data_IF_129147406532
#
_entry.id   IF_129147406532
#
_cell.length_a   1.000
_cell.length_b   1.000
_cell.length_c   1.000
_cell.angle_alpha   90.00
_cell.angle_beta   90.00
_cell.angle_gamma   90.00
#
_symmetry.space_group_name_H-M   'P 1'
#
loop_
_entity.id
_entity.type
_entity.pdbx_description
1 polymer ?
#
# COMPACT_ATOMS: atom_id res chain seq x y z
N UNK A 1 -9.56 24.97 -2.89
CA UNK A 1 -9.50 23.51 -1.76
C UNK A 1 -9.89 23.07 -1.58
N UNK A 2 -9.70 21.63 -2.23
CA UNK A 2 -11.01 20.64 -1.97
C UNK A 2 -10.90 20.08 -0.31
N UNK A 3 -12.41 19.52 -0.27
CA UNK A 3 -13.22 18.73 0.90
C UNK A 3 -12.18 17.74 1.81
N UNK A 4 -11.01 17.30 0.86
CA UNK A 4 -10.30 16.55 1.66
C UNK A 4 -9.43 17.46 2.95
N UNK A 5 -9.60 18.81 3.14
CA UNK A 5 -8.57 19.34 4.04
C UNK A 5 -9.83 19.11 5.48
N UNK A 6 -10.97 18.51 5.28
CA UNK A 6 -11.93 18.51 6.13
C UNK A 6 -12.00 16.99 6.74
N UNK A 7 -10.97 16.14 6.54
CA UNK A 7 -10.83 14.81 6.67
C UNK A 7 -10.10 14.92 8.13
N UNK A 8 -10.64 14.46 9.11
CA UNK A 8 -10.09 14.10 10.60
C UNK A 8 -9.78 12.61 10.35
N UNK A 9 -8.86 12.47 10.76
CA UNK A 9 -8.08 10.76 11.38
C UNK A 9 -7.81 10.72 12.95
N UNK A 10 -8.64 9.70 12.60
CA UNK A 10 -8.50 9.11 14.34
C UNK A 10 -7.83 8.09 14.66
N UNK A 11 -7.51 7.14 15.48
CA UNK A 11 -7.18 5.57 15.93
C UNK A 11 -8.37 5.29 16.04
N UNK A 12 -8.65 4.57 15.60
CA UNK A 12 -9.44 2.80 16.00
C UNK A 12 -9.09 1.67 15.93
N UNK A 13 -10.37 0.66 16.82
CA UNK A 13 -10.25 -0.26 16.99
C UNK A 13 -10.48 -1.43 16.02
N UNK A 14 -9.68 -2.58 16.18
CA UNK A 14 -9.68 -3.20 15.49
C UNK A 14 -10.97 -3.68 14.67
N UNK A 15 -11.90 -3.79 16.17
CA UNK A 15 -13.02 -4.12 16.01
C UNK A 15 -14.25 -3.19 14.83
N UNK A 16 -13.79 -2.10 14.70
CA UNK A 16 -14.04 -1.37 13.65
C UNK A 16 -13.49 -1.06 11.84
N UNK A 17 -11.88 -1.10 12.11
CA UNK A 17 -11.29 -1.70 10.65
C UNK A 17 -11.08 -2.87 9.95
N UNK A 18 -11.54 -3.92 10.96
CA UNK A 18 -11.53 -5.31 10.00
C UNK A 18 -12.54 -4.66 9.38
N UNK A 19 -13.84 -5.10 9.95
CA UNK A 19 -15.27 -5.27 8.71
C UNK A 19 -15.21 -3.98 7.87
N UNK A 20 -14.93 -2.96 8.20
CA UNK A 20 -14.58 -2.01 6.80
C UNK A 20 -13.50 -2.39 5.73
N UNK A 21 -12.72 -2.99 6.63
CA UNK A 21 -11.57 -3.13 5.13
C UNK A 21 -11.92 -4.13 4.51
N UNK A 22 -12.75 -5.28 5.32
CA UNK A 22 -13.48 -6.64 4.62
C UNK A 22 -14.47 -6.31 2.96
N UNK A 23 -14.65 -5.05 3.36
CA UNK A 23 -15.73 -4.47 2.55
C UNK A 23 -15.69 -3.79 1.48
N UNK A 24 -14.62 -2.76 1.64
CA UNK A 24 -14.04 -1.67 0.74
C UNK A 24 -12.52 -2.14 -0.06
N UNK A 25 -11.83 -3.28 0.72
CA UNK A 25 -10.23 -3.21 0.41
C UNK A 25 -10.67 -4.46 -1.13
N UNK A 26 -10.29 -4.04 -2.52
CA UNK A 26 -10.61 -4.84 -3.20
C UNK A 26 -9.80 -6.41 -2.88
N UNK A 27 -9.05 -6.62 -2.44
CA UNK A 27 -8.89 -8.39 -2.20
C UNK A 27 -10.02 -9.23 -0.85
N UNK A 28 -11.02 -8.19 -0.38
CA UNK A 28 -11.62 -8.39 0.73
C UNK A 28 -10.95 -8.84 2.02
N UNK A 29 -9.49 -9.09 2.26
CA UNK A 29 -9.16 -9.62 3.18
C UNK A 29 -8.08 -8.69 4.03
N UNK A 30 -7.67 -8.98 5.41
CA UNK A 30 -6.98 -7.97 6.43
C UNK A 30 -5.93 -8.99 6.21
N UNK A 31 -4.91 -7.93 7.29
CA UNK A 31 -3.77 -9.02 7.64
C UNK A 31 -4.14 -8.88 9.26
N UNK A 32 -3.41 -10.19 10.08
CA UNK A 32 -4.13 -10.50 11.42
C UNK A 32 -3.02 -9.71 12.26
N UNK A 33 -1.68 -9.22 11.71
CA UNK A 33 -0.71 -8.87 12.53
C UNK A 33 -1.26 -7.23 12.57
N UNK A 34 -1.79 -6.86 11.68
CA UNK A 34 -1.94 -5.17 11.72
C UNK A 34 -2.67 -5.30 13.35
N UNK A 35 -2.18 -3.99 13.77
CA UNK A 35 -2.02 -3.36 15.08
C UNK A 35 -2.19 -2.06 15.33
N UNK A 36 -2.05 -1.43 14.84
CA UNK A 36 -2.71 0.26 14.38
C UNK A 36 -3.50 0.68 13.47
N UNK A 37 -4.39 1.04 13.82
CA UNK A 37 -5.46 1.11 12.64
C UNK A 37 -5.79 3.24 12.47
N UNK A 38 -5.60 3.50 11.68
CA UNK A 38 -6.30 4.66 11.59
C UNK A 38 -7.40 4.89 10.65
N UNK A 39 -8.65 5.56 11.28
CA UNK A 39 -10.03 5.51 10.72
C UNK A 39 -10.20 7.00 9.95
N UNK A 40 -10.37 7.37 8.83
CA UNK A 40 -10.90 8.81 8.00
C UNK A 40 -12.11 8.87 8.12
N UNK A 41 -12.86 10.08 8.85
CA UNK A 41 -13.73 10.38 9.14
C UNK A 41 -14.31 11.28 8.09
N UNK A 42 -15.04 11.51 7.30
CA UNK A 42 -15.56 12.87 6.89
C UNK A 42 -17.55 13.08 7.09
N UNK A 43 -17.58 14.09 7.43
CA UNK A 43 -19.21 14.50 7.70
C UNK A 43 -19.81 13.64 9.13
N UNK A 44 -18.54 13.05 9.77
CA UNK A 44 -18.82 12.24 11.31
C UNK A 44 -18.70 10.43 10.84
N UNK A 45 -18.45 10.35 9.30
CA UNK A 45 -18.91 9.21 9.15
C UNK A 45 -17.35 8.28 9.10
N UNK A 46 -17.19 6.82 8.85
CA UNK A 46 -15.86 6.81 8.77
C UNK A 46 -15.71 6.38 6.86
N UNK A 47 -15.04 6.56 6.42
CA UNK A 47 -14.94 6.03 4.66
C UNK A 47 -13.57 5.93 4.40
N UNK A 48 -12.83 5.72 5.64
CA UNK A 48 -11.48 5.45 5.31
C UNK A 48 -10.66 4.36 6.31
N UNK A 49 -9.76 3.80 5.73
CA UNK A 49 -8.68 2.83 7.11
C UNK A 49 -7.78 2.42 6.55
N UNK A 50 -6.41 2.74 7.59
CA UNK A 50 -5.21 2.46 7.12
C UNK A 50 -4.35 1.34 8.06
N UNK A 51 -4.35 0.81 8.38
CA UNK A 51 -3.81 -0.55 9.11
C UNK A 51 -2.19 -0.58 8.72
N UNK A 52 -1.65 -0.47 9.94
CA UNK A 52 -0.02 -0.64 10.20
C UNK A 52 0.11 -1.78 11.53
N UNK A 53 1.17 -2.68 10.58
CA UNK A 53 1.48 -3.95 11.90
C UNK A 53 2.99 -3.98 11.69
N UNK A 54 3.65 -5.25 11.87
CA UNK A 54 5.21 -5.53 11.72
C UNK A 54 4.52 -6.22 10.21
N UNK A 55 5.55 -6.23 9.36
CA UNK A 55 5.65 -6.96 7.98
C UNK A 55 5.59 -8.42 8.57
N UNK A 56 5.19 -9.01 7.89
CA UNK A 56 4.97 -10.83 8.13
C UNK A 56 6.28 -11.74 7.83
N UNK A 57 7.27 -11.04 7.35
CA UNK A 57 8.70 -11.52 7.61
C UNK A 57 9.39 -10.05 7.42
N UNK A 58 9.64 -10.09 9.00
CA UNK A 58 10.11 -8.70 9.44
C UNK A 58 11.71 -8.63 9.23
N UNK A 59 12.27 -10.07 9.15
CA UNK A 59 13.89 -10.10 9.36
C UNK A 59 13.90 -9.68 7.69
N UNK A 60 13.35 -10.36 6.73
CA UNK A 60 13.60 -10.55 5.26
C UNK A 60 14.00 -8.80 4.84
N UNK A 61 13.18 -7.57 5.73
CA UNK A 61 12.65 -6.33 5.69
C UNK A 61 13.54 -5.38 6.38
N UNK A 62 13.68 -5.80 7.53
CA UNK A 62 14.33 -5.26 8.13
C UNK A 62 15.67 -4.45 8.21
N UNK A 63 16.41 -5.07 7.61
CA UNK A 63 17.98 -5.01 6.84
C UNK A 63 17.86 -4.05 5.72
N UNK A 64 16.37 -3.81 5.21
CA UNK A 64 16.89 -2.55 3.95
C UNK A 64 16.84 -0.77 4.21
N UNK A 65 16.97 -0.90 5.93
CA UNK A 65 17.75 0.11 6.23
C UNK A 65 18.37 -0.19 7.41
N UNK A 66 20.00 0.27 7.14
CA UNK A 66 21.08 -0.63 8.20
C UNK A 66 20.65 0.36 9.47
N UNK A 67 20.85 -0.24 10.69
CA UNK A 67 20.72 -0.32 11.87
C UNK A 67 19.16 -0.58 12.63
N UNK A 68 18.45 -0.78 11.59
CA UNK A 68 17.32 -0.52 12.12
C UNK A 68 16.58 -1.57 13.15
N UNK A 69 16.39 -0.28 14.47
CA UNK A 69 16.06 -1.39 15.98
C UNK A 69 14.73 -2.50 15.77
N UNK A 70 14.42 -3.54 16.38
CA UNK A 70 13.81 -4.27 15.89
C UNK A 70 12.39 -3.54 16.15
N UNK A 71 11.59 -2.75 16.65
CA UNK A 71 10.71 -1.85 16.38
C UNK A 71 10.76 -0.24 16.03
N UNK A 72 11.70 -0.10 14.91
CA UNK A 72 12.07 0.79 14.49
C UNK A 72 11.73 1.30 12.96
N UNK A 73 10.59 0.30 12.34
CA UNK A 73 9.87 0.48 11.81
C UNK A 73 8.41 -0.31 11.49
N UNK A 74 7.27 0.27 10.65
CA UNK A 74 5.95 -0.49 10.07
C UNK A 74 5.51 -0.53 8.87
N UNK A 75 4.98 -1.50 8.81
CA UNK A 75 4.45 -1.79 6.76
C UNK A 75 3.08 -0.89 7.13
N UNK A 76 2.89 -0.24 6.37
CA UNK A 76 1.03 0.16 5.90
C UNK A 76 0.78 -0.83 4.75
N UNK A 77 -0.10 -1.98 6.15
CA UNK A 77 -0.18 -3.23 4.89
C UNK A 77 -1.54 -2.92 4.23
N UNK A 78 -2.26 -2.47 5.00
CA UNK A 78 -3.65 -1.94 4.26
C UNK A 78 -4.08 -0.86 4.43
N UNK A 79 -4.82 -0.42 2.67
CA UNK A 79 -5.25 0.87 3.02
C UNK A 79 -6.52 0.45 1.97
N UNK A 80 -7.30 1.16 2.47
CA UNK A 80 -9.50 0.66 2.14
C UNK A 80 -9.92 2.19 2.49
N UNK A 81 -10.27 2.85 1.17
CA UNK A 81 -11.09 3.79 1.04
C UNK A 81 -12.37 4.26 0.14
N UNK A 82 -13.31 4.14 0.39
CA UNK A 82 -14.58 4.34 -0.44
C UNK A 82 -14.66 5.73 -1.22
N UNK A 83 -15.56 5.85 -2.22
CA UNK A 83 -15.59 6.17 -3.13
C UNK A 83 -16.48 7.93 -2.67
N UNK A 84 -16.64 8.03 -1.30
CA UNK A 84 -17.75 9.23 -1.17
C UNK A 84 -16.41 10.36 -1.29
N UNK A 85 -15.27 9.88 -0.68
CA UNK A 85 -14.13 10.52 -0.58
C UNK A 85 -13.62 11.42 -1.26
N UNK A 86 -13.25 13.17 -1.21
CA UNK A 86 -12.85 13.44 -2.44
C UNK A 86 -11.35 13.27 -2.90
N UNK A 87 -11.14 13.46 -4.01
CA UNK A 87 -9.39 13.02 -4.68
C UNK A 87 -8.65 13.93 -3.40
N UNK A 88 -7.32 13.31 -3.42
CA UNK A 88 -6.37 13.27 -3.15
C UNK A 88 -6.71 12.95 -1.10
N UNK A 89 -7.68 12.44 -0.37
CA UNK A 89 -7.59 11.89 0.29
C UNK A 89 -7.25 11.14 0.89
N UNK A 90 -6.39 9.70 0.21
CA UNK A 90 -5.33 9.10 0.26
C UNK A 90 -3.72 10.01 0.73
N UNK A 91 -3.67 10.30 -0.05
CA UNK A 91 -2.42 10.91 0.41
C UNK A 91 -2.79 12.10 0.83
N UNK A 92 -3.92 12.50 1.65
CA UNK A 92 -3.45 13.60 2.72
C UNK A 92 -3.90 12.79 4.03
N UNK A 93 -4.35 11.64 4.03
CA UNK A 93 -4.36 10.29 5.52
C UNK A 93 -2.99 10.21 5.54
N UNK A 94 -2.55 9.73 4.63
CA UNK A 94 -0.93 9.20 4.71
C UNK A 94 -0.22 10.46 5.58
N UNK A 95 -0.39 11.33 4.94
CA UNK A 95 0.70 12.81 5.45
C UNK A 95 -0.07 12.78 6.96
N UNK A 96 -0.62 12.66 7.17
CA UNK A 96 -1.43 13.23 8.67
C UNK A 96 -0.83 11.29 9.39
N UNK A 97 -1.26 10.55 9.12
CA UNK A 97 -0.81 8.96 9.38
C UNK A 97 0.92 9.35 10.13
N UNK A 98 1.63 10.02 8.95
CA UNK A 98 3.43 9.98 9.36
C UNK A 98 3.51 10.94 10.03
N UNK A 99 2.71 12.46 10.41
CA UNK A 99 2.87 13.54 11.87
C UNK A 99 2.58 12.74 12.80
N UNK A 100 1.05 11.94 13.17
CA UNK A 100 0.95 11.21 14.37
C UNK A 100 2.14 10.30 14.94
N UNK A 101 2.45 9.15 13.63
CA UNK A 101 3.38 8.40 13.90
C UNK A 101 4.68 9.15 14.53
N UNK A 102 5.21 10.36 13.38
CA UNK A 102 6.21 10.82 14.67
C UNK A 102 6.28 11.37 15.59
N UNK A 103 5.06 11.92 16.12
CA UNK A 103 5.11 12.46 17.20
C UNK A 103 4.97 11.25 18.41
N UNK A 104 3.88 10.07 18.27
CA UNK A 104 3.30 9.24 19.03
C UNK A 104 4.35 7.89 19.18
N UNK A 105 4.92 7.79 18.44
CA UNK A 105 6.02 6.47 18.19
C UNK A 105 7.12 7.19 17.43
N UNK A 106 7.59 7.68 18.33
CA UNK A 106 9.23 8.38 17.54
C UNK A 106 10.15 7.72 17.45
N UNK A 107 9.96 5.99 18.39
CA UNK A 107 10.88 5.02 17.39
C UNK A 107 10.72 4.06 16.61
N UNK A 108 9.70 4.76 15.67
CA UNK A 108 9.63 4.58 14.42
C UNK A 108 10.56 5.76 13.52
N UNK A 109 10.82 4.94 12.85
CA UNK A 109 11.84 5.54 11.82
C UNK A 109 11.89 5.73 10.64
N UNK A 110 10.80 4.29 9.95
CA UNK A 110 10.75 4.57 8.40
C UNK A 110 9.29 3.35 8.54
N UNK A 111 8.84 3.57 7.52
CA UNK A 111 7.81 3.09 7.32
C UNK A 111 7.59 2.12 5.58
N UNK A 112 7.35 0.51 5.53
CA UNK A 112 7.31 -0.39 4.44
C UNK A 112 6.11 0.05 3.92
N UNK A 113 5.60 0.09 2.91
CA UNK A 113 4.19 -0.39 2.11
C UNK A 113 4.46 -1.40 0.59
N UNK A 114 4.07 -1.82 0.45
CA UNK A 114 3.77 -2.95 -0.91
C UNK A 114 2.74 -2.09 -1.74
N UNK A 115 2.91 -1.87 -3.22
CA UNK A 115 1.89 -1.85 -4.40
C UNK A 115 1.94 -2.93 -4.92
N UNK A 116 0.09 -3.64 -5.09
CA UNK A 116 -0.21 -4.73 -6.30
C UNK A 116 -0.17 -4.27 -7.69
N UNK A 117 0.59 -3.81 -8.24
CA UNK A 117 0.58 -4.27 -9.62
C UNK A 117 0.29 -5.22 -10.48
N UNK A 118 -0.22 -6.46 -9.40
CA UNK A 118 -0.89 -7.54 -10.07
C UNK A 118 -2.82 -6.99 -10.22
N UNK A 119 -2.89 -6.33 -9.75
CA UNK A 119 -4.59 -6.25 -9.40
C UNK A 119 -4.95 -4.99 -9.32
N UNK A 120 -4.45 -4.10 -8.84
CA UNK A 120 -4.54 -2.39 -7.92
C UNK A 120 -4.10 -1.72 -8.80
N UNK A 121 -2.94 -1.49 -8.48
CA UNK A 121 -1.81 0.14 -9.01
C UNK A 121 -0.48 -0.15 -8.24
N UNK A 122 0.06 0.51 -9.53
CA UNK A 122 1.81 0.66 -9.28
C UNK A 122 2.62 1.53 -7.33
N UNK A 123 1.11 2.33 -7.03
CA UNK A 123 1.46 2.42 -5.94
C UNK A 123 1.72 4.21 -6.53
N UNK A 124 0.70 4.83 -7.51
CA UNK A 124 0.99 6.42 -7.42
C UNK A 124 0.47 6.63 -5.94
N UNK A 125 -0.07 6.67 -5.43
CA UNK A 125 -0.39 7.24 -4.04
C UNK A 125 0.59 7.55 -3.29
N UNK A 126 1.49 6.32 -3.26
CA UNK A 126 2.80 6.50 -2.25
C UNK A 126 4.17 7.14 -3.57
N UNK A 127 4.06 7.92 -4.41
CA UNK A 127 4.67 8.55 -5.27
C UNK A 127 4.27 9.98 -4.60
N UNK A 128 3.06 10.49 -4.46
CA UNK A 128 2.26 11.66 -4.49
C UNK A 128 2.69 11.71 -2.95
N UNK A 129 2.53 10.57 -1.45
CA UNK A 129 3.18 11.01 -0.76
C UNK A 129 4.54 10.84 0.08
N UNK A 130 5.57 11.22 -0.92
CA UNK A 130 6.82 11.37 -0.73
C UNK A 130 8.02 9.97 -0.11
N UNK A 131 7.19 8.45 -0.44
CA UNK A 131 7.91 7.49 -0.72
C UNK A 131 8.62 7.29 -1.89
N UNK A 132 9.87 6.47 -1.70
CA UNK A 132 10.71 5.96 -2.45
C UNK A 132 10.61 4.89 -3.06
N UNK A 133 10.94 4.49 -3.86
CA UNK A 133 10.68 3.23 -4.98
C UNK A 133 11.84 2.51 -4.29
N UNK A 134 11.76 1.28 -3.86
CA UNK A 134 12.86 0.93 -3.85
C UNK A 134 13.31 -0.48 -4.29
N UNK A 135 12.02 -1.21 -5.19
CA UNK A 135 12.31 -2.48 -5.80
C UNK A 135 10.96 -2.86 -6.62
N UNK A 136 10.86 -3.17 -7.98
CA UNK A 136 10.18 -3.43 -8.44
C UNK A 136 10.44 -4.96 -8.88
N UNK A 137 9.65 -6.05 -8.26
CA UNK A 137 9.59 -7.59 -8.49
C UNK A 137 8.71 -8.10 -9.96
N UNK A 138 8.39 -8.39 -10.81
CA UNK A 138 7.88 -9.78 -11.22
C UNK A 138 7.25 -10.47 -10.28
N UNK A 139 5.70 -10.39 -10.26
CA UNK A 139 5.20 -11.77 -9.01
C UNK A 139 5.61 -13.07 -9.40
N UNK A 140 5.56 -13.60 -8.39
CA UNK A 140 5.94 -15.10 -7.83
C UNK A 140 4.50 -15.80 -6.68
N UNK A 141 4.14 -14.58 -6.21
CA UNK A 141 3.62 -14.87 -4.81
C UNK A 141 1.82 -15.03 -5.03
N UNK A 142 1.54 -14.60 -6.42
CA UNK A 142 0.01 -14.51 -6.43
C UNK A 142 -0.21 -15.29 -7.98
N UNK A 143 -1.38 -16.27 -7.91
CA UNK A 143 -2.09 -17.41 -8.65
C UNK A 143 -3.35 -16.81 -9.08
N UNK A 144 -3.96 -16.89 -9.95
CA UNK A 144 -5.02 -16.84 -10.57
C UNK A 144 -5.85 -18.09 -11.14
N UNK A 145 -6.76 -19.00 -10.58
CA UNK A 145 -7.60 -19.72 -10.87
C UNK A 145 -8.59 -19.43 -12.14
N UNK A 146 -9.15 -20.60 -13.01
CA UNK A 146 -10.02 -20.54 -14.23
C UNK A 146 -11.28 -19.86 -13.94
N UNK A 147 -11.52 -19.61 -12.50
CA UNK A 147 -12.94 -18.49 -12.23
C UNK A 147 -12.52 -17.32 -11.80
N UNK A 148 -11.41 -16.77 -11.85
CA UNK A 148 -10.51 -15.41 -11.60
C UNK A 148 -10.29 -15.46 -10.16
N UNK A 149 -10.53 -16.59 -9.28
CA UNK A 149 -10.04 -16.30 -7.93
C UNK A 149 -8.25 -16.27 -7.62
N UNK A 150 -7.92 -14.90 -7.04
CA UNK A 150 -6.59 -14.73 -7.32
C UNK A 150 -6.60 -15.25 -5.30
N UNK A 151 -4.93 -16.16 -5.57
CA UNK A 151 -4.55 -16.96 -3.98
C UNK A 151 -3.69 -16.75 -4.02
N UNK A 152 -2.90 -16.02 -2.58
CA UNK A 152 -2.13 -15.70 -2.53
C UNK A 152 -0.74 -17.50 -1.90
N UNK A 153 0.69 -17.37 -2.28
CA UNK A 153 1.26 -18.90 -1.57
C UNK A 153 1.47 -18.86 0.21
N UNK A 154 1.22 -17.62 0.51
CA UNK A 154 0.84 -17.71 2.25
C UNK A 154 -0.25 -18.47 2.69
N UNK A 155 -1.48 -17.86 1.72
CA UNK A 155 -2.78 -18.31 1.97
C UNK A 155 -2.81 -19.68 1.92
N UNK A 156 -2.38 -20.31 0.95
CA UNK A 156 -2.02 -22.01 0.22
C UNK A 156 -1.15 -22.69 1.19
N UNK A 157 -0.23 -21.74 1.85
CA UNK A 157 0.51 -22.72 2.95
C UNK A 157 0.07 -22.94 4.15
N UNK A 158 -0.97 -22.01 5.20
CA UNK A 158 -1.52 -22.43 5.73
C UNK A 158 -2.98 -22.57 5.65
N UNK A 159 -3.45 -23.04 4.69
CA UNK A 159 -5.06 -24.10 4.44
C UNK A 159 -4.35 -25.37 3.75
N UNK A 160 -3.22 -25.60 3.84
CA UNK A 160 -2.48 -26.93 3.36
C UNK A 160 -2.73 -26.79 1.53
N UNK A 161 -2.92 -26.16 1.26
CA UNK A 161 -3.57 -26.38 -0.23
C UNK A 161 -2.68 -25.93 -1.24
N UNK A 162 -1.12 -26.02 -1.00
CA UNK A 162 0.39 -25.48 -1.67
C UNK A 162 0.62 -26.34 -2.87
N UNK A 163 -0.39 -27.75 -3.24
CA UNK A 163 0.02 -28.89 -4.19
C UNK A 163 -1.46 -28.26 -5.22
N UNK A 164 -2.36 -27.62 -4.89
CA UNK A 164 -3.40 -27.15 -5.60
C UNK A 164 -3.12 -25.78 -6.19
N UNK A 165 -2.17 -24.98 -5.41
CA UNK A 165 -1.79 -23.40 -5.74
C UNK A 165 -0.38 -24.13 -6.57
N UNK A 166 0.03 -24.82 -6.73
CA UNK A 166 1.16 -25.47 -7.34
C UNK A 166 0.36 -25.61 -8.80
N UNK A 167 -0.70 -25.59 -9.48
CA UNK A 167 -1.17 -26.25 -10.73
C UNK A 167 -1.93 -24.91 -11.32
N UNK A 168 -2.10 -23.42 -10.42
CA UNK A 168 -2.80 -22.56 -10.75
C UNK A 168 -1.69 -21.36 -11.41
N UNK A 169 -1.95 -20.89 -12.86
CA UNK A 169 -1.49 -19.71 -13.21
C UNK A 169 -0.88 -19.12 -12.41
N UNK A 170 0.38 -18.56 -12.92
CA UNK A 170 1.31 -17.16 -12.35
C UNK A 170 -0.28 -15.99 -12.47
N UNK A 171 -0.61 -15.05 -11.57
CA UNK A 171 -1.20 -13.79 -11.57
C UNK A 171 0.32 -12.78 -12.72
N UNK A 172 -0.05 -12.39 -13.36
CA UNK A 172 0.92 -11.43 -14.82
C UNK A 172 1.01 -10.29 -13.70
N UNK A 173 2.11 -9.52 -13.28
CA UNK A 173 2.33 -8.24 -12.71
C UNK A 173 3.20 -8.12 -11.92
N UNK A 174 3.38 -7.21 -11.24
CA UNK A 174 4.40 -6.54 -10.42
C UNK A 174 4.23 -6.00 -9.07
N UNK A 175 5.08 -6.44 -8.04
CA UNK A 175 4.52 -6.02 -6.50
C UNK A 175 6.13 -4.84 -6.41
N UNK A 176 5.72 -3.80 -6.24
CA UNK A 176 6.43 -2.49 -6.20
C UNK A 176 6.83 -1.89 -4.77
N UNK A 177 8.06 -2.21 -4.15
CA UNK A 177 8.31 -1.47 -2.73
C UNK A 177 8.57 0.31 -2.22
N UNK A 178 7.72 0.42 -1.47
CA UNK A 178 7.74 1.85 -0.64
C UNK A 178 8.55 1.54 0.34
N UNK A 179 9.34 2.90 0.80
CA UNK A 179 9.67 3.28 2.18
C UNK A 179 9.33 4.51 2.44
N UNK A 180 9.06 5.04 3.14
CA UNK A 180 8.80 6.81 3.50
C UNK A 180 9.82 6.61 4.77
N UNK A 181 10.67 7.45 4.85
CA UNK A 181 11.42 7.80 6.03
C UNK A 181 10.93 8.85 7.33
N UNK A 182 9.89 8.52 8.25
CA UNK A 182 9.79 9.22 9.24
C UNK A 182 10.91 10.36 9.94
N UNK A 183 11.91 9.88 9.81
CA UNK A 183 13.05 10.38 10.48
C UNK A 183 13.92 10.42 8.91
N UNK A 184 13.70 11.54 8.41
CA UNK A 184 14.77 11.60 7.25
C UNK A 184 16.45 11.62 7.05
N UNK A 185 16.62 11.28 8.30
CA UNK A 185 17.95 10.97 8.08
C UNK A 185 18.80 9.82 8.38
N UNK A 186 17.33 8.77 8.16
CA UNK A 186 17.63 7.22 8.02
C UNK A 186 17.74 7.03 6.47
N UNK A 187 17.31 7.97 5.67
CA UNK A 187 17.36 7.46 4.28
C UNK A 187 18.04 7.51 3.53
N UNK A 188 20.05 7.57 4.62
CA UNK A 188 20.95 7.49 4.01
C UNK A 188 22.00 6.40 4.68
N UNK A 189 20.92 5.79 5.51
CA UNK A 189 21.10 3.80 5.94
C UNK A 189 20.30 2.95 4.92
N UNK A 190 19.70 3.74 3.51
CA UNK A 190 19.24 2.55 2.79
C UNK A 190 20.68 1.54 2.52
N UNK A 191 20.11 0.48 2.34
CA UNK A 191 20.66 -0.83 1.89
C UNK A 191 20.63 -1.11 0.09
N UNK A 192 19.61 -0.76 0.06
CA UNK A 192 19.23 -0.79 -1.46
C UNK A 192 19.10 0.36 -2.40
N UNK A 193 19.69 0.67 -3.37
CA UNK A 193 19.20 1.71 -4.45
C UNK A 193 17.94 2.09 -4.39
N UNK A 194 17.34 3.27 -4.30
CA UNK A 194 16.26 4.16 -4.85
C UNK A 194 16.07 3.70 -6.01
N UNK A 195 14.75 3.52 -7.06
CA UNK A 195 14.13 3.19 -8.06
C UNK A 195 13.75 4.07 -8.56
N UNK A 196 14.07 4.96 -9.64
CA UNK A 196 13.54 5.92 -10.11
C UNK A 196 12.25 5.66 -10.56
N UNK A 197 11.00 6.59 -10.66
CA UNK A 197 9.72 6.19 -10.82
C UNK A 197 10.00 5.92 -12.27
N UNK A 198 10.43 5.97 -13.22
CA UNK A 198 10.27 6.07 -14.94
C UNK A 198 10.66 4.49 -14.74
N UNK A 199 11.40 3.75 -14.04
CA UNK A 199 11.30 2.10 -14.15
C UNK A 199 10.38 1.39 -14.01
N UNK A 200 9.15 2.03 -13.68
CA UNK A 200 7.67 1.43 -13.84
C UNK A 200 7.21 1.37 -14.73
N UNK A 201 7.73 2.73 -15.72
CA UNK A 201 7.13 2.55 -17.19
C UNK A 201 7.90 1.65 -18.10
N UNK A 202 8.81 1.95 -17.70
CA UNK A 202 9.92 0.74 -18.74
C UNK A 202 10.11 -0.85 -18.39
N UNK A 203 9.57 -1.24 -17.36
CA UNK A 203 9.36 -2.56 -17.23
C UNK A 203 8.01 -2.94 -16.91
N UNK A 204 7.28 -2.07 -18.07
CA UNK A 204 5.83 -2.51 -18.17
C UNK A 204 5.02 -3.00 -16.78
N UNK A 205 5.82 -2.16 -15.94
CA UNK A 205 5.14 -2.36 -14.43
C UNK A 205 3.91 -1.47 -13.89
N UNK A 206 3.29 -0.49 -14.82
CA UNK A 206 2.59 0.23 -14.60
C UNK A 206 1.31 -0.08 -14.62
N UNK A 207 0.33 0.13 -13.81
CA UNK A 207 -1.14 -0.37 -12.92
C UNK A 207 -1.69 0.84 -12.78
N UNK A 208 -2.91 0.80 -13.04
CA UNK A 208 -4.46 1.80 -12.56
C UNK A 208 -5.28 1.35 -12.17
N UNK A 209 -6.16 0.87 -10.91
CA UNK A 209 -7.64 0.45 -11.11
C UNK A 209 -7.36 -1.17 -11.25
N UNK A 210 -6.95 -1.37 -11.67
CA UNK A 210 -6.53 -2.87 -11.83
C UNK A 210 -6.43 -3.31 -13.78
N UNK A 211 -5.87 -1.93 -14.34
CA UNK A 211 -5.73 -2.27 -15.42
C UNK A 211 -4.09 -1.67 -15.87
N UNK A 212 -3.41 -2.44 -16.91
CA UNK A 212 -2.32 -2.36 -16.91
C UNK A 212 -2.27 -0.51 -17.72
N UNK A 213 -1.21 0.20 -17.32
CA UNK A 213 -1.02 1.60 -17.50
C UNK A 213 0.17 1.57 -18.28
N UNK A 214 0.16 3.05 -19.12
CA UNK A 214 1.62 3.61 -19.38
C UNK A 214 1.72 5.26 -18.95
N UNK A 215 2.44 5.69 -19.04
CA UNK A 215 2.40 7.20 -18.57
C UNK A 215 2.02 7.99 -19.41
N UNK A 216 1.79 7.31 -20.78
CA UNK A 216 0.74 8.14 -22.02
C UNK A 216 -0.55 8.28 -21.64
N UNK A 217 -1.21 6.92 -21.05
CA UNK A 217 -2.58 6.21 -20.60
C UNK A 217 -3.32 7.52 -19.51
N UNK A 218 -1.63 7.23 -18.58
CA UNK A 218 -1.93 8.17 -17.50
C UNK A 218 -2.04 9.79 -17.72
N UNK A 219 -1.42 10.43 -18.55
CA UNK A 219 -1.38 11.46 -19.02
C UNK A 219 -3.00 12.08 -19.82
N UNK A 220 -3.19 11.13 -20.72
CA UNK A 220 -4.46 11.40 -21.21
C UNK A 220 -5.83 11.72 -20.26
N UNK A 221 -5.80 10.47 -19.41
CA UNK A 221 -6.88 10.25 -18.53
C UNK A 221 -6.96 11.17 -17.29
N UNK A 222 -5.52 12.27 -17.23
CA UNK A 222 -5.25 13.52 -16.17
C UNK A 222 -6.11 14.30 -17.03
N UNK A 223 -6.01 14.54 -18.13
CA UNK A 223 -6.23 15.50 -18.99
C UNK A 223 -8.00 15.26 -19.79
N UNK A 224 -7.76 14.77 -19.72
CA UNK A 224 -9.68 13.98 -19.67
C UNK A 224 -10.84 14.93 -18.78
N UNK A 225 -10.33 14.74 -17.47
CA UNK A 225 -10.55 14.53 -16.11
C UNK A 225 -10.48 16.73 -15.47
N UNK A 226 -9.66 17.28 -16.69
CA UNK A 226 -9.54 18.33 -16.50
C UNK A 226 -10.67 19.01 -17.25
N UNK A 227 -10.95 18.61 -18.49
CA UNK A 227 -12.16 18.83 -19.43
C UNK A 227 -13.47 19.14 -19.05
N UNK A 228 -13.52 17.69 -18.21
CA UNK A 228 -14.95 17.82 -17.51
C UNK A 228 -15.09 18.53 -16.55
N UNK A 229 -14.69 19.21 -15.95
CA UNK A 229 -14.76 20.51 -15.58
C UNK A 229 -14.94 22.16 -15.91
#
# INVERSE_FOLDING_TARGET
>A
MGRALDIELRVIPSKVAIPFVKRVHYSGKVVNNSCLHFGAFLDGKLHGVMSFGPPTDKRKVLGLVEGTPWNGMLELNRMAFDDYLPRNSESRCISLAMKLLKRNAPHVKWVLSFADGCQCGDGTIYRASNFVLTGIKKNASLRIADDGTVVHSITAYHHGTQGEFSKLSTLEGYQLRYIYFIDPKWRKRLTVPEVPFSEIDRMGAGMYKGEKSTRESRHTACEAQLLEK
#
